data_IF_914727349820
#
_entry.id   IF_914727349820
#
_cell.length_a   1.000
_cell.length_b   1.000
_cell.length_c   1.000
_cell.angle_alpha   90.00
_cell.angle_beta   90.00
_cell.angle_gamma   90.00
#
_symmetry.space_group_name_H-M   'P 1'
#
loop_
_entity.id
_entity.type
_entity.pdbx_description
1 polymer ?
#
# COMPACT_ATOMS: atom_id res chain seq x y z
N UNK A 1 31.38 36.52 -30.87
CA UNK A 1 31.73 35.58 -29.75
C UNK A 1 30.67 35.05 -29.25
N UNK A 2 29.08 34.79 -29.70
CA UNK A 2 27.93 34.89 -29.30
C UNK A 2 27.61 33.43 -30.44
N UNK A 3 26.16 32.91 -30.17
CA UNK A 3 25.61 31.85 -30.43
C UNK A 3 26.21 30.35 -29.43
N UNK A 4 25.49 29.91 -28.96
CA UNK A 4 23.98 29.68 -28.85
C UNK A 4 23.26 28.60 -27.82
N UNK A 5 22.31 29.22 -27.56
CA UNK A 5 21.56 28.72 -26.10
C UNK A 5 20.64 27.50 -26.50
N UNK A 6 21.87 26.44 -26.97
CA UNK A 6 21.01 25.31 -27.20
C UNK A 6 21.31 23.79 -26.41
N UNK A 7 21.60 23.64 -25.18
CA UNK A 7 21.98 23.52 -24.33
C UNK A 7 21.08 22.97 -23.34
N UNK A 8 19.59 24.14 -23.03
CA UNK A 8 18.96 23.96 -22.12
C UNK A 8 17.74 23.49 -22.29
N UNK A 9 16.98 22.91 -23.45
CA UNK A 9 15.97 22.31 -24.24
C UNK A 9 16.42 20.78 -24.00
N UNK A 10 17.20 20.25 -23.52
CA UNK A 10 17.71 18.70 -23.35
C UNK A 10 17.12 18.39 -22.20
N UNK A 11 16.93 19.06 -21.13
CA UNK A 11 17.68 18.72 -19.66
C UNK A 11 15.87 19.06 -19.10
N UNK A 12 15.02 19.44 -19.70
CA UNK A 12 13.94 19.51 -19.49
C UNK A 12 12.84 18.73 -19.46
N UNK A 13 13.23 17.53 -19.87
CA UNK A 13 12.05 16.49 -20.32
C UNK A 13 12.08 15.59 -19.39
N UNK A 14 13.45 15.35 -18.81
CA UNK A 14 13.63 14.30 -17.60
C UNK A 14 13.49 14.84 -15.73
N UNK A 15 13.27 15.76 -15.97
CA UNK A 15 13.24 16.57 -14.48
C UNK A 15 11.25 16.45 -14.40
N UNK A 16 10.27 16.48 -15.33
CA UNK A 16 9.70 16.80 -15.45
C UNK A 16 8.51 15.07 -14.99
N UNK A 17 9.23 13.86 -15.18
CA UNK A 17 8.62 12.58 -14.93
C UNK A 17 8.65 12.32 -13.36
N UNK A 18 9.74 12.87 -12.52
CA UNK A 18 9.74 12.80 -11.28
C UNK A 18 9.16 13.87 -10.55
N UNK A 19 8.91 14.73 -10.88
CA UNK A 19 8.22 16.14 -9.89
C UNK A 19 6.88 15.72 -10.07
N UNK A 20 5.84 14.70 -11.16
CA UNK A 20 4.65 14.64 -11.12
C UNK A 20 4.36 13.09 -10.09
N UNK A 21 4.81 12.51 -9.43
CA UNK A 21 4.74 11.44 -8.20
C UNK A 21 4.27 12.11 -7.13
N UNK A 22 4.57 13.36 -6.61
CA UNK A 22 4.43 14.09 -5.51
C UNK A 22 2.72 14.99 -5.44
N UNK A 23 2.10 14.66 -6.74
CA UNK A 23 0.54 15.56 -7.30
C UNK A 23 -0.20 15.08 -6.03
N UNK A 24 -0.27 15.40 -4.78
CA UNK A 24 -1.32 15.25 -3.71
C UNK A 24 -2.58 14.77 -4.16
N UNK A 25 -2.79 13.18 -3.92
CA UNK A 25 -3.78 12.65 -4.20
C UNK A 25 -5.06 13.03 -3.22
N UNK A 26 -5.73 14.16 -3.65
CA UNK A 26 -6.48 14.91 -3.12
C UNK A 26 -7.76 15.06 -3.54
N UNK A 27 -8.52 13.93 -4.09
CA UNK A 27 -9.81 13.89 -4.73
C UNK A 27 -9.92 12.28 -3.90
N UNK A 28 -11.30 12.02 -3.18
CA UNK A 28 -12.13 11.32 -2.99
C UNK A 28 -13.06 10.49 -3.69
N UNK A 29 -12.55 10.21 -4.77
CA UNK A 29 -13.49 9.06 -5.79
C UNK A 29 -11.73 9.16 -6.69
N UNK A 30 -11.16 7.91 -6.58
CA UNK A 30 -10.06 7.05 -6.86
C UNK A 30 -11.55 6.44 -8.12
N UNK A 31 -12.20 7.04 -9.00
CA UNK A 31 -11.95 6.32 -10.00
C UNK A 31 -10.90 5.47 -10.90
N UNK A 32 -11.81 4.08 -10.72
CA UNK A 32 -10.90 2.97 -10.69
C UNK A 32 -10.28 2.53 -12.28
N UNK A 33 -10.72 3.50 -13.28
CA UNK A 33 -10.71 3.59 -14.53
C UNK A 33 -9.26 4.39 -14.86
N UNK A 34 -8.43 4.91 -13.94
CA UNK A 34 -7.33 5.84 -14.38
C UNK A 34 -6.12 5.49 -14.03
N UNK A 35 -5.64 3.84 -13.38
CA UNK A 35 -4.39 3.84 -13.40
C UNK A 35 -3.59 3.66 -14.81
N UNK A 36 -2.54 3.92 -14.83
CA UNK A 36 -1.48 4.07 -15.85
C UNK A 36 -1.66 2.39 -16.42
N UNK A 37 -1.32 2.02 -17.53
CA UNK A 37 -1.33 0.63 -18.25
C UNK A 37 -0.25 -0.17 -17.35
N UNK A 38 0.87 1.14 -17.00
CA UNK A 38 2.67 0.35 -16.65
C UNK A 38 2.42 0.19 -15.21
N UNK A 39 1.12 0.35 -14.55
CA UNK A 39 0.80 0.10 -12.96
C UNK A 39 1.66 -1.35 -12.37
N UNK A 40 2.22 -1.17 -11.85
CA UNK A 40 2.30 -2.49 -11.46
C UNK A 40 1.81 -3.39 -10.91
N UNK A 41 1.76 -4.97 -11.02
CA UNK A 41 0.90 -5.70 -10.52
C UNK A 41 1.57 -5.87 -8.61
N UNK A 42 0.52 -6.29 -8.11
CA UNK A 42 1.00 -6.59 -6.85
C UNK A 42 1.49 -7.97 -6.87
N UNK A 43 2.49 -7.96 -5.86
CA UNK A 43 3.10 -8.63 -5.89
C UNK A 43 2.47 -9.77 -4.94
N UNK A 44 2.48 -11.26 -4.37
CA UNK A 44 2.12 -12.06 -3.40
C UNK A 44 2.31 -11.13 -2.09
N UNK A 45 0.69 -11.21 -1.62
CA UNK A 45 0.75 -10.80 -0.21
C UNK A 45 1.07 -9.44 -0.10
N UNK A 46 1.52 -8.37 -1.04
CA UNK A 46 1.65 -7.16 -0.93
C UNK A 46 -0.06 -6.45 -0.65
N UNK A 47 0.60 -5.23 -0.10
CA UNK A 47 -0.90 -4.58 0.31
C UNK A 47 -1.00 -3.71 -0.97
N UNK A 48 -2.14 -3.48 -1.69
CA UNK A 48 -2.37 -2.88 -2.80
C UNK A 48 -2.83 -0.85 -2.46
N UNK A 49 -3.20 -0.64 -1.20
CA UNK A 49 -3.10 0.26 -1.01
C UNK A 49 -3.29 0.80 0.78
N UNK A 50 -2.69 1.50 1.15
CA UNK A 50 -3.00 2.30 2.38
C UNK A 50 -3.68 3.66 2.68
N UNK A 51 -4.54 3.26 3.54
CA UNK A 51 -5.26 4.88 3.63
C UNK A 51 -4.34 5.85 4.99
N UNK A 52 -4.01 6.92 4.91
CA UNK A 52 -3.44 7.93 5.87
C UNK A 52 -4.72 8.56 6.54
N UNK A 53 -4.78 8.28 7.84
CA UNK A 53 -6.13 9.05 8.31
C UNK A 53 -5.49 9.82 8.64
N UNK A 54 -4.62 10.47 8.86
CA UNK A 54 -3.95 11.67 9.09
C UNK A 54 -4.28 13.02 7.71
N UNK A 55 -3.89 12.18 6.58
CA UNK A 55 -4.49 13.50 5.87
C UNK A 55 -5.43 13.19 4.85
N UNK A 56 -6.57 12.06 5.09
CA UNK A 56 -7.22 11.65 3.98
C UNK A 56 -7.31 11.19 2.80
N UNK A 57 -5.94 10.68 2.50
CA UNK A 57 -4.97 9.99 1.64
C UNK A 57 -5.04 9.04 1.19
N UNK A 58 -5.52 8.23 0.02
CA UNK A 58 -5.54 6.93 -0.18
C UNK A 58 -4.09 7.18 -1.28
N UNK A 59 -3.28 6.06 -0.88
CA UNK A 59 -2.20 5.63 -1.83
C UNK A 59 -1.96 4.64 -1.94
N UNK A 60 -2.56 4.34 -3.79
CA UNK A 60 -2.56 2.80 -3.91
C UNK A 60 -0.81 2.65 -4.37
N UNK A 61 -0.27 0.71 -4.05
CA UNK A 61 0.96 0.33 -4.87
C UNK A 61 1.13 -0.26 -5.74
N UNK A 62 0.23 -0.86 -6.10
CA UNK A 62 -0.17 -1.77 -7.35
C UNK A 62 -1.53 -2.14 -7.64
N UNK A 63 -1.67 -2.63 -8.59
CA UNK A 63 -2.73 -3.40 -9.62
C UNK A 63 -3.00 -4.52 -8.63
N UNK A 64 -4.45 -5.13 -8.75
CA UNK A 64 -4.52 -6.48 -8.71
C UNK A 64 -4.44 -7.54 -9.75
N UNK A 65 -4.28 -8.77 -9.58
CA UNK A 65 -4.26 -9.71 -10.75
C UNK A 65 -5.85 -9.74 -11.20
N UNK A 66 -5.44 -9.77 -12.79
CA UNK A 66 -6.61 -9.80 -13.54
C UNK A 66 -7.38 -8.56 -13.68
N UNK A 67 -5.90 -7.45 -13.88
CA UNK A 67 -6.25 -6.09 -13.96
C UNK A 67 -7.12 -5.23 -13.63
N UNK A 68 -7.69 -5.70 -12.01
CA UNK A 68 -8.52 -5.41 -11.37
C UNK A 68 -8.30 -4.50 -10.06
N UNK A 69 -8.98 -3.84 -9.82
CA UNK A 69 -8.19 -3.12 -8.46
C UNK A 69 -8.41 -3.08 -7.43
N UNK A 70 -7.45 -2.38 -6.58
CA UNK A 70 -7.45 -2.59 -5.14
C UNK A 70 -8.90 -2.70 -4.64
N UNK A 71 -9.35 -3.78 -3.92
CA UNK A 71 -10.63 -3.28 -3.74
C UNK A 71 -11.27 -2.90 -1.71
N UNK A 72 -10.55 -1.47 -2.34
CA UNK A 72 -10.66 -0.29 -1.07
C UNK A 72 -12.35 -0.11 -0.57
N UNK A 73 -13.48 -0.54 -1.17
CA UNK A 73 -14.61 -0.34 -0.45
C UNK A 73 -15.03 -1.99 0.00
N UNK A 74 -14.33 -2.95 -0.01
CA UNK A 74 -15.00 -4.20 0.78
C UNK A 74 -13.89 -4.22 1.35
N UNK A 75 -14.20 -3.97 2.96
CA UNK A 75 -13.94 -4.45 4.60
C UNK A 75 -13.08 -5.65 4.29
N UNK A 76 -13.99 -6.43 3.79
CA UNK A 76 -12.87 -8.12 3.75
C UNK A 76 -11.52 -8.34 3.14
N UNK A 77 -11.20 -7.21 2.14
CA UNK A 77 -9.67 -6.85 1.73
C UNK A 77 -9.33 -5.84 2.87
N UNK A 78 -9.78 -5.17 3.82
CA UNK A 78 -9.15 -4.55 4.73
C UNK A 78 -8.64 -5.13 5.90
N UNK A 79 -6.91 -4.32 6.17
CA UNK A 79 -7.09 -4.25 7.28
C UNK A 79 -6.87 -3.65 8.55
N UNK A 80 -7.88 -4.02 9.65
CA UNK A 80 -8.57 -2.71 10.64
C UNK A 80 -7.52 -2.66 11.30
N UNK A 81 -7.29 -1.05 11.68
CA UNK A 81 -8.73 -0.71 11.92
C UNK A 81 -8.14 0.45 10.04
N UNK A 82 -8.68 -0.35 9.18
CA UNK A 82 -8.96 0.75 7.61
C UNK A 82 -7.82 1.58 7.03
N UNK A 83 -6.67 0.98 7.37
CA UNK A 83 -5.25 1.38 6.77
C UNK A 83 -4.93 0.84 5.71
N UNK A 84 -5.28 -0.25 5.65
CA UNK A 84 -4.47 -0.94 4.50
C UNK A 84 -5.15 -1.90 3.60
N UNK A 85 -5.16 -2.63 2.82
CA UNK A 85 -6.04 -3.43 1.99
C UNK A 85 -5.10 -3.91 0.99
N UNK A 86 -5.66 -5.23 0.69
CA UNK A 86 -4.98 -5.79 -0.12
C UNK A 86 -5.67 -6.55 -1.03
N UNK A 87 -5.25 -7.49 -2.46
CA UNK A 87 -6.35 -7.90 -3.26
C UNK A 87 -6.69 -9.36 -3.02
N UNK A 88 -6.41 -9.71 -1.84
CA UNK A 88 -7.03 -11.26 -1.62
C UNK A 88 -7.72 -11.08 -0.56
N UNK A 89 -9.11 -12.01 0.27
CA UNK A 89 -9.43 -11.63 0.94
C UNK A 89 -9.06 -12.17 2.40
N UNK A 90 -8.88 -11.68 3.56
CA UNK A 90 -7.45 -11.16 4.54
C UNK A 90 -8.16 -12.77 5.42
N UNK A 91 -9.22 -13.37 5.75
CA UNK A 91 -9.73 -14.34 6.80
C UNK A 91 -9.25 -15.59 5.90
N UNK A 92 -9.55 -15.32 4.66
CA UNK A 92 -9.18 -16.64 3.65
C UNK A 92 -7.49 -17.25 3.42
N UNK A 93 -7.02 -15.64 3.26
CA UNK A 93 -5.86 -15.79 1.96
C UNK A 93 -4.43 -15.49 3.56
N UNK A 94 -4.84 -15.38 4.62
CA UNK A 94 -3.76 -15.11 5.75
C UNK A 94 -4.05 -15.67 7.18
N UNK A 95 -3.15 -16.54 7.63
CA UNK A 95 -2.79 -16.90 8.43
C UNK A 95 -3.21 -15.53 9.53
N UNK A 96 -3.93 -16.04 10.83
CA UNK A 96 -3.26 -15.40 12.10
C UNK A 96 -1.91 -15.25 12.83
N UNK A 97 -1.80 -14.20 12.80
CA UNK A 97 0.06 -14.34 13.67
C UNK A 97 -0.56 -15.01 15.20
N UNK A 98 0.69 -15.53 15.00
CA UNK A 98 1.10 -16.50 16.78
C UNK A 98 1.30 -15.70 17.74
N UNK A 99 1.99 -14.61 17.49
CA UNK A 99 2.78 -13.85 18.23
C UNK A 99 2.87 -12.43 18.05
N UNK A 100 2.68 -11.31 19.11
CA UNK A 100 2.51 -10.11 18.81
C UNK A 100 3.95 -9.23 18.50
N UNK A 101 5.53 -10.45 18.83
CA UNK A 101 6.36 -9.41 18.52
C UNK A 101 6.91 -10.18 16.86
N UNK A 102 6.58 -11.12 16.29
CA UNK A 102 6.50 -11.50 14.86
C UNK A 102 6.26 -9.73 14.16
N UNK A 103 6.45 -9.52 13.28
CA UNK A 103 6.12 -8.59 12.00
C UNK A 103 4.79 -9.15 11.48
N UNK A 104 3.92 -8.69 11.93
CA UNK A 104 2.55 -8.76 10.93
C UNK A 104 2.90 -7.98 9.33
N UNK A 105 3.51 -6.92 9.38
CA UNK A 105 3.64 -6.31 8.23
C UNK A 105 5.21 -5.84 8.33
N UNK A 106 5.80 -5.91 6.91
CA UNK A 106 6.95 -5.53 6.92
C UNK A 106 7.10 -4.79 5.49
N UNK A 107 7.59 -3.46 5.61
CA UNK A 107 7.58 -2.33 4.35
C UNK A 107 9.29 -2.53 4.40
N UNK A 108 9.28 -2.75 3.41
CA UNK A 108 10.62 -1.78 2.47
C UNK A 108 10.46 -0.83 1.68
N UNK A 109 11.63 0.39 1.14
CA UNK A 109 11.01 1.40 0.60
C UNK A 109 9.95 1.94 0.01
N UNK A 110 9.59 0.83 -1.16
CA UNK A 110 8.46 1.26 -2.10
C UNK A 110 7.14 -0.07 -1.73
N UNK A 111 7.30 -1.11 -0.87
CA UNK A 111 6.38 -1.82 -0.93
C UNK A 111 5.88 -2.72 0.47
N UNK A 112 4.61 -2.90 0.73
CA UNK A 112 4.37 -3.39 2.38
C UNK A 112 4.06 -4.56 1.58
N UNK A 113 4.32 -5.56 3.09
CA UNK A 113 4.21 -7.47 2.60
C UNK A 113 3.82 -7.51 3.98
N UNK A 114 2.51 -7.93 3.81
CA UNK A 114 1.47 -8.74 4.92
C UNK A 114 2.04 -10.40 5.23
N UNK A 115 2.89 -10.48 6.33
CA UNK A 115 3.06 -11.71 6.70
C UNK A 115 1.47 -12.57 7.32
N UNK A 116 0.91 -12.32 8.25
CA UNK A 116 0.16 -12.49 9.03
C UNK A 116 -0.82 -11.70 9.35
N UNK A 117 -2.35 -12.13 9.94
CA UNK A 117 -3.07 -11.00 10.14
C UNK A 117 -3.30 -11.42 11.63
N UNK A 118 -3.45 -9.90 12.45
CA UNK A 118 -3.81 -9.44 13.76
C UNK A 118 -5.60 -8.50 13.75
N UNK A 119 -6.40 -8.93 14.80
CA UNK A 119 -7.27 -8.13 14.99
C UNK A 119 -6.92 -6.76 15.26
N UNK A 120 -5.97 -5.98 15.52
CA UNK A 120 -5.74 -4.90 15.62
C UNK A 120 -4.04 -5.14 15.44
N UNK A 121 -3.18 -3.78 14.99
CA UNK A 121 -2.05 -3.38 14.29
C UNK A 121 -1.39 -1.57 14.82
N UNK A 122 -0.06 -2.47 15.54
CA UNK A 122 0.80 -0.97 15.78
C UNK A 122 0.90 -0.30 14.58
N UNK A 123 0.36 0.69 14.22
CA UNK A 123 0.64 1.85 13.72
C UNK A 123 0.70 3.56 14.36
N UNK A 124 1.67 3.86 13.46
CA UNK A 124 2.48 3.83 12.47
C UNK A 124 3.53 2.97 12.10
N UNK A 125 4.52 2.03 10.95
CA UNK A 125 5.22 1.42 11.23
C UNK A 125 5.99 1.92 12.03
N UNK A 126 7.21 0.77 12.65
CA UNK A 126 8.50 1.52 13.34
C UNK A 126 9.63 0.59 12.50
N UNK A 127 10.52 1.18 12.40
CA UNK A 127 11.90 0.23 11.67
C UNK A 127 11.39 -0.01 10.49
N UNK A 128 10.05 0.05 9.86
CA UNK A 128 9.97 0.11 8.60
C UNK A 128 9.40 -1.60 8.64
N UNK A 129 8.81 -1.77 9.97
CA UNK A 129 7.80 -2.96 10.80
C UNK A 129 6.41 -2.57 11.05
N UNK A 130 5.51 -3.88 10.82
CA UNK A 130 4.05 -3.34 11.83
C UNK A 130 4.04 -4.76 12.90
N UNK A 131 3.33 -4.39 14.12
CA UNK A 131 3.16 -5.79 14.65
C UNK A 131 1.94 -5.93 15.41
N UNK A 132 1.18 -6.70 15.57
CA UNK A 132 -0.07 -7.25 16.46
C UNK A 132 -0.24 -6.48 17.56
N UNK A 133 -1.13 -5.34 17.74
CA UNK A 133 -1.26 -5.14 19.39
C UNK A 133 -2.66 -5.56 19.97
N UNK A 134 -2.87 -6.43 19.05
CA UNK A 134 -3.97 -8.22 19.70
C UNK A 134 -3.55 -9.00 18.46
N UNK A 135 -3.74 -10.38 19.12
CA UNK A 135 -4.26 -11.25 18.38
C UNK A 135 -5.39 -11.68 18.49
N UNK A 136 -5.50 -12.39 17.25
CA UNK A 136 -6.66 -12.79 16.87
C UNK A 136 -7.51 -13.83 17.33
N UNK A 137 -8.62 -13.29 18.19
CA UNK A 137 -9.06 -14.36 19.44
C UNK A 137 -9.33 -14.96 19.38
N UNK A 138 -9.54 -15.96 18.06
CA UNK A 138 -9.46 -17.53 17.73
C UNK A 138 -8.27 -18.47 18.33
N UNK A 139 -6.70 -18.15 18.31
CA UNK A 139 -5.93 -18.35 18.82
C UNK A 139 -5.96 -18.91 20.02
N UNK A 140 -6.39 -18.43 21.27
CA UNK A 140 -6.94 -18.79 22.75
C UNK A 140 -7.16 -20.04 22.92
N UNK A 141 -7.99 -20.67 21.79
CA UNK A 141 -8.42 -21.70 21.66
C UNK A 141 -7.65 -23.12 21.58
N UNK A 142 -6.62 -23.02 21.52
CA UNK A 142 -5.66 -24.16 20.90
C UNK A 142 -5.15 -24.28 22.38
N UNK A 143 -4.85 -23.65 23.62
CA UNK A 143 -4.02 -24.20 24.82
C UNK A 143 -5.40 -24.99 26.13
#
# INVERSE_FOLDING_TARGET
>A
MALSLDILMSVTMVTAVLTTVNAEYKDSRLDSRQLPANFPMCQHRQLCAVASRATNNLRVYCRCSDDTICPISDDHHAIYPNTAYICQHVNSYLDPCVDITIPAIVTTSEIYVINCRCDTYQWPPVGGKVYCESLSSRMFKLF
#
